data_IF_220359856436
#
_entry.id   IF_220359856436
#
_cell.length_a   1.000
_cell.length_b   1.000
_cell.length_c   1.000
_cell.angle_alpha   90.00
_cell.angle_beta   90.00
_cell.angle_gamma   90.00
#
_symmetry.space_group_name_H-M   'P 1'
#
loop_
_entity.id
_entity.type
_entity.pdbx_description
1 polymer ?
#
# COMPACT_ATOMS: atom_id res chain seq x y z
N UNK A 1 -7.10 -8.04 12.80
CA UNK A 1 -7.69 -7.32 10.83
C UNK A 1 -6.19 -7.38 10.38
N UNK A 2 -6.81 -7.67 8.58
CA UNK A 2 -5.71 -7.92 7.37
C UNK A 2 -5.43 -6.94 7.02
N UNK A 3 -4.32 -6.68 6.34
CA UNK A 3 -3.93 -5.79 5.82
C UNK A 3 -5.20 -5.58 4.45
N UNK A 4 -5.37 -6.69 3.86
CA UNK A 4 -6.25 -6.92 2.80
C UNK A 4 -7.75 -6.01 3.48
N UNK A 5 -8.18 -6.66 4.34
CA UNK A 5 -9.55 -6.02 4.54
C UNK A 5 -9.91 -4.29 5.04
N UNK A 6 -8.31 -3.74 5.58
CA UNK A 6 -7.90 -3.08 5.87
C UNK A 6 -8.09 -2.20 4.10
N UNK A 7 -7.18 -2.60 3.64
CA UNK A 7 -7.39 -2.18 1.85
C UNK A 7 -8.91 -2.26 1.34
N UNK A 8 -9.32 -2.44 1.51
CA UNK A 8 -11.27 -2.36 1.44
C UNK A 8 -11.96 -1.55 1.79
N UNK A 9 -11.72 -1.50 3.35
CA UNK A 9 -12.28 -0.44 4.28
C UNK A 9 -12.13 1.07 3.71
N UNK A 10 -10.75 0.89 3.62
CA UNK A 10 -10.31 2.51 2.53
C UNK A 10 -10.46 2.53 1.50
N UNK A 11 -11.31 1.71 0.71
CA UNK A 11 -11.98 2.04 -1.20
C UNK A 11 -10.65 1.91 -1.94
N UNK A 12 -9.98 1.28 -1.17
CA UNK A 12 -8.51 0.42 -2.16
C UNK A 12 -8.69 -0.83 -2.94
N UNK A 13 -8.40 -0.99 -3.93
CA UNK A 13 -8.37 -2.37 -4.87
C UNK A 13 -7.17 -3.34 -4.23
N UNK A 14 -7.50 -4.19 -3.14
CA UNK A 14 -7.12 -5.18 -2.72
C UNK A 14 -5.30 -5.82 -3.50
N UNK A 15 -5.79 -6.04 -5.11
CA UNK A 15 -4.74 -6.62 -5.69
C UNK A 15 -3.74 -5.57 -6.06
N UNK A 16 -4.33 -4.16 -6.36
CA UNK A 16 -3.59 -3.12 -6.77
C UNK A 16 -2.52 -2.50 -5.67
N UNK A 17 -3.41 -2.35 -4.46
CA UNK A 17 -2.87 -1.97 -3.01
C UNK A 17 -1.38 -3.02 -2.52
N UNK A 18 -1.58 -4.13 -3.24
CA UNK A 18 -0.81 -5.35 -2.66
C UNK A 18 0.57 -5.02 -3.79
N UNK A 19 0.11 -5.41 -4.76
CA UNK A 19 0.96 -5.16 -5.84
C UNK A 19 2.17 -4.26 -5.50
N UNK A 20 1.56 -2.64 -5.54
CA UNK A 20 2.48 -1.20 -5.36
C UNK A 20 3.43 -1.47 -3.98
N UNK A 21 2.43 -2.38 -2.91
CA UNK A 21 3.64 -2.38 -1.44
C UNK A 21 4.49 -3.06 -1.82
N UNK A 22 4.32 -4.86 -2.25
CA UNK A 22 5.21 -5.02 -2.75
C UNK A 22 6.25 -4.78 -3.93
N UNK A 23 5.96 -4.19 -4.74
CA UNK A 23 7.03 -3.18 -5.74
C UNK A 23 8.06 -2.06 -4.76
N UNK A 24 7.00 -1.31 -4.25
CA UNK A 24 7.82 -0.40 -3.50
C UNK A 24 9.29 -1.01 -2.19
N UNK A 25 8.69 -1.80 -1.44
CA UNK A 25 8.95 -2.65 -0.08
C UNK A 25 10.92 -2.99 -0.37
N UNK A 26 11.20 -3.27 -1.35
CA UNK A 26 12.80 -3.57 -1.62
C UNK A 26 13.26 -1.89 -1.71
N UNK A 27 12.82 -0.54 -1.51
CA UNK A 27 13.40 0.11 -2.18
C UNK A 27 13.07 1.53 -1.04
N UNK A 28 11.64 1.29 -0.11
CA UNK A 28 11.49 2.06 0.51
C UNK A 28 11.92 1.92 2.29
N UNK A 29 12.40 3.33 2.81
CA UNK A 29 12.71 3.51 3.77
C UNK A 29 11.64 2.79 5.11
N UNK A 30 12.51 1.85 5.25
CA UNK A 30 12.21 1.17 6.71
C UNK A 30 11.35 2.11 7.84
N UNK A 31 11.68 3.04 7.90
CA UNK A 31 11.12 4.29 8.70
C UNK A 31 10.11 5.28 8.30
N UNK A 32 9.75 4.81 6.60
CA UNK A 32 8.58 5.10 6.10
C UNK A 32 7.05 4.42 5.91
N UNK A 33 7.56 3.43 6.38
CA UNK A 33 6.47 2.18 6.56
C UNK A 33 5.18 2.71 6.30
N UNK A 34 5.25 3.66 7.45
CA UNK A 34 3.41 3.84 7.42
C UNK A 34 2.79 4.54 6.16
N UNK A 35 3.73 5.12 5.36
CA UNK A 35 3.38 5.77 4.29
C UNK A 35 2.71 4.54 2.91
N UNK A 36 3.31 3.20 3.35
CA UNK A 36 2.41 2.05 2.83
C UNK A 36 1.44 1.30 2.98
N UNK A 37 0.70 1.98 4.50
CA UNK A 37 -0.21 1.70 5.33
C UNK A 37 -1.53 1.82 4.31
N UNK A 38 -2.39 1.14 4.53
CA UNK A 38 -4.06 1.46 3.32
C UNK A 38 -4.50 2.53 3.40
N UNK A 39 -4.67 3.29 5.07
CA UNK A 39 -5.08 4.90 5.04
C UNK A 39 -4.30 5.91 4.37
N UNK A 40 -3.09 5.18 4.28
CA UNK A 40 -1.90 6.93 3.61
C UNK A 40 -1.29 6.20 2.54
N UNK A 41 -1.90 5.20 1.89
CA UNK A 41 -1.27 4.23 0.60
C UNK A 41 -1.56 5.62 -0.45
N UNK A 42 -0.94 5.77 -1.53
CA UNK A 42 -1.10 6.72 -2.37
C UNK A 42 -0.08 5.90 -3.74
N UNK A 43 -1.43 5.45 -4.80
CA UNK A 43 -0.99 4.77 -5.77
C UNK A 43 0.26 5.54 -6.37
N UNK A 44 1.23 4.78 -7.12
CA UNK A 44 2.35 5.31 -7.50
C UNK A 44 1.84 5.60 -9.25
N UNK A 45 1.67 7.05 -9.59
CA UNK A 45 0.91 7.09 -10.65
C UNK A 45 1.87 6.76 -11.69
N UNK A 46 1.71 5.15 -12.42
CA UNK A 46 2.16 4.69 -13.35
C UNK A 46 1.91 5.61 -14.75
N UNK A 47 3.55 6.49 -14.59
CA UNK A 47 3.76 7.13 -16.07
C UNK A 47 3.94 5.83 -17.22
#
# INVERSE_FOLDING_TARGET
MSLVQSAKLNGHDPYAYLKDVLMRLPTHAASRIEELLPHQWRPSASN
#
